data_IF_350985309587
#
_entry.id   IF_350985309587
#
_cell.length_a   1.000
_cell.length_b   1.000
_cell.length_c   1.000
_cell.angle_alpha   90.00
_cell.angle_beta   90.00
_cell.angle_gamma   90.00
#
_symmetry.space_group_name_H-M   'P 1'
#
loop_
_entity.id
_entity.type
_entity.pdbx_description
1 polymer ?
#
# COMPACT_ATOMS: atom_id res chain seq x y z
N UNK A 1 18.06 16.09 -21.82
CA UNK A 1 16.40 16.73 -21.49
C UNK A 1 16.23 17.36 -20.20
N UNK A 2 16.37 18.21 -19.38
CA UNK A 2 16.25 19.26 -18.00
C UNK A 2 14.84 19.00 -17.17
N UNK A 3 14.64 18.86 -16.31
CA UNK A 3 13.58 18.35 -15.24
C UNK A 3 12.36 19.66 -15.77
N UNK A 4 12.81 20.91 -16.41
CA UNK A 4 11.99 22.31 -16.39
C UNK A 4 11.75 22.39 -18.09
N UNK A 5 12.39 21.12 -18.92
CA UNK A 5 12.03 21.56 -20.24
C UNK A 5 10.96 21.23 -20.37
N UNK A 6 10.19 22.20 -21.47
CA UNK A 6 8.35 21.57 -21.96
C UNK A 6 8.26 20.29 -22.30
N UNK A 7 9.22 19.84 -23.03
CA UNK A 7 8.91 18.58 -23.45
C UNK A 7 9.07 17.24 -22.60
N UNK A 8 9.36 17.15 -21.64
CA UNK A 8 9.46 16.59 -19.89
C UNK A 8 8.66 16.54 -19.30
N UNK A 9 8.15 17.81 -19.29
CA UNK A 9 6.60 18.45 -18.85
C UNK A 9 5.34 17.37 -19.60
N UNK A 10 5.62 17.64 -21.05
CA UNK A 10 4.34 16.48 -21.79
C UNK A 10 4.69 15.51 -21.78
N UNK A 11 5.72 14.63 -21.48
CA UNK A 11 5.99 13.23 -21.41
C UNK A 11 5.48 13.03 -19.57
N UNK A 12 5.61 13.85 -18.81
CA UNK A 12 5.48 13.08 -17.38
C UNK A 12 4.12 13.30 -17.11
N UNK A 13 3.13 14.28 -18.04
CA UNK A 13 1.61 14.44 -18.10
C UNK A 13 1.10 13.26 -19.10
N UNK A 14 1.63 12.95 -20.20
CA UNK A 14 0.82 12.08 -20.71
C UNK A 14 1.45 10.80 -19.91
N UNK A 15 2.22 10.33 -19.13
CA UNK A 15 2.63 9.24 -18.01
C UNK A 15 1.65 8.82 -17.28
N UNK A 16 1.42 9.91 -16.36
CA UNK A 16 0.30 10.10 -15.44
C UNK A 16 -1.03 10.09 -16.14
N UNK A 17 -1.62 10.53 -17.17
CA UNK A 17 -2.62 9.80 -17.85
C UNK A 17 -3.29 8.60 -18.32
N UNK A 18 -2.11 8.14 -18.64
CA UNK A 18 -1.58 6.49 -19.04
C UNK A 18 -1.86 6.00 -17.92
N UNK A 19 -1.06 6.07 -16.33
CA UNK A 19 -1.26 5.49 -15.33
C UNK A 19 -2.45 5.59 -14.72
N UNK A 20 -3.84 6.41 -14.43
CA UNK A 20 -4.67 6.87 -14.21
C UNK A 20 -5.54 5.89 -15.13
N UNK A 21 -5.06 5.85 -16.39
CA UNK A 21 -6.29 4.64 -17.17
C UNK A 21 -5.80 3.44 -17.21
N UNK A 22 -4.16 2.67 -16.29
CA UNK A 22 -4.17 1.70 -16.23
C UNK A 22 -4.87 1.07 -14.74
N UNK A 23 -4.50 1.98 -13.73
CA UNK A 23 -5.44 1.65 -12.35
C UNK A 23 -6.87 2.22 -12.27
N UNK A 24 -7.11 2.90 -13.73
CA UNK A 24 -8.81 3.10 -13.33
C UNK A 24 -9.16 3.97 -11.93
N UNK A 25 -8.33 5.25 -12.31
CA UNK A 25 -8.62 6.03 -10.95
C UNK A 25 -8.87 7.48 -11.53
N UNK A 26 -9.50 7.98 -11.02
CA UNK A 26 -9.84 9.61 -11.21
C UNK A 26 -8.59 10.17 -9.76
N UNK A 27 -7.67 9.77 -9.51
CA UNK A 27 -7.20 10.87 -8.27
C UNK A 27 -6.41 11.81 -9.05
N UNK A 28 -6.06 12.34 -8.81
CA UNK A 28 -4.89 13.75 -9.55
C UNK A 28 -3.67 13.57 -8.83
N UNK A 29 -3.27 13.25 -7.74
CA UNK A 29 -2.28 12.70 -7.43
C UNK A 29 -1.92 11.26 -7.97
N UNK A 30 -1.66 10.77 -8.97
CA UNK A 30 -1.58 9.66 -10.26
C UNK A 30 -0.28 9.93 -10.21
N UNK A 31 1.05 9.27 -10.02
CA UNK A 31 2.06 9.84 -10.42
C UNK A 31 3.54 8.41 -10.15
N UNK A 32 4.38 7.95 -10.91
CA UNK A 32 5.30 6.76 -10.72
C UNK A 32 6.60 7.58 -9.86
N UNK A 33 6.69 6.47 -9.02
CA UNK A 33 8.33 6.72 -8.15
C UNK A 33 9.45 6.28 -8.55
N UNK A 34 10.58 6.90 -9.14
CA UNK A 34 11.63 6.71 -9.66
C UNK A 34 12.75 5.79 -8.74
N UNK A 35 12.51 4.62 -8.75
CA UNK A 35 13.49 3.28 -8.12
C UNK A 35 12.58 2.45 -7.72
N UNK A 36 13.16 1.06 -7.36
CA UNK A 36 12.51 -0.54 -6.78
C UNK A 36 11.50 -0.31 -6.76
N UNK A 37 9.95 -1.10 -6.58
CA UNK A 37 9.11 -1.23 -5.68
C UNK A 37 9.35 -1.08 -4.28
N UNK A 38 10.36 -1.61 -3.69
CA UNK A 38 10.75 -1.28 -2.44
C UNK A 38 10.60 0.42 -2.17
N UNK A 39 11.20 1.25 -2.89
CA UNK A 39 11.22 2.70 -2.72
C UNK A 39 9.98 3.00 -3.29
N UNK A 40 9.03 2.71 -3.61
CA UNK A 40 7.70 2.62 -4.15
C UNK A 40 6.97 2.65 -2.74
N UNK A 41 6.66 1.44 -2.17
CA UNK A 41 6.24 0.54 -0.62
C UNK A 41 6.70 1.73 0.29
N UNK A 42 8.09 2.02 0.63
CA UNK A 42 8.51 3.02 1.70
C UNK A 42 8.04 4.66 1.45
N UNK A 43 7.97 5.39 0.26
CA UNK A 43 7.41 5.84 -0.39
C UNK A 43 6.24 6.06 0.17
N UNK A 44 5.21 4.87 -0.10
CA UNK A 44 3.90 5.47 0.17
C UNK A 44 3.66 5.06 2.00
N UNK A 45 4.40 4.55 2.39
CA UNK A 45 4.10 4.44 3.59
C UNK A 45 4.92 5.58 4.50
N UNK A 46 5.79 6.00 4.49
CA UNK A 46 6.40 7.18 5.01
C UNK A 46 5.79 8.68 4.35
N UNK A 47 5.20 8.84 3.75
CA UNK A 47 3.80 9.89 2.88
C UNK A 47 2.62 9.94 3.51
N UNK A 48 2.17 8.65 4.25
CA UNK A 48 1.01 8.49 4.23
C UNK A 48 1.05 8.09 5.99
N UNK A 49 1.79 7.95 6.65
CA UNK A 49 1.87 7.38 8.21
C UNK A 49 2.92 8.51 8.66
N UNK A 50 1.91 9.21 10.08
CA UNK A 50 2.57 9.96 11.22
C UNK A 50 2.64 9.29 12.31
N UNK A 51 3.81 9.35 13.03
CA UNK A 51 4.23 8.98 14.27
C UNK A 51 2.99 8.69 15.09
N UNK A 52 2.48 7.54 15.67
CA UNK A 52 1.52 7.05 16.51
C UNK A 52 0.20 6.98 16.08
N UNK A 53 -0.17 6.74 14.19
CA UNK A 53 -0.89 6.29 13.31
C UNK A 53 -0.74 4.17 13.65
N UNK A 54 -2.18 4.19 13.65
CA UNK A 54 -2.57 2.74 13.55
C UNK A 54 -3.21 2.31 12.32
N UNK A 55 -2.13 1.37 11.71
CA UNK A 55 -2.27 0.66 10.43
C UNK A 55 -2.37 -0.90 10.63
N UNK A 56 -3.01 -1.57 10.14
CA UNK A 56 -3.15 -3.34 9.68
C UNK A 56 -1.99 -3.32 8.93
N UNK A 57 -1.27 -4.77 9.14
CA UNK A 57 -0.59 -4.95 7.75
C UNK A 57 -0.49 -6.69 7.66
N UNK A 58 -0.97 -7.18 6.34
CA UNK A 58 -0.91 -8.70 6.29
C UNK A 58 0.53 -9.09 5.96
N UNK A 59 0.80 -9.78 6.36
CA UNK A 59 2.28 -10.15 6.67
C UNK A 59 2.00 -11.82 6.09
N UNK A 60 2.12 -12.32 4.92
CA UNK A 60 2.14 -13.80 4.24
C UNK A 60 3.67 -14.26 3.50
N UNK A 61 4.26 -13.08 3.56
CA UNK A 61 5.98 -13.26 2.61
C UNK A 61 6.26 -12.11 3.25
N UNK A 62 8.02 -12.71 2.41
CA UNK A 62 8.86 -11.21 2.29
C UNK A 62 8.60 -9.90 2.66
N UNK A 63 7.57 -9.71 1.30
CA UNK A 63 7.39 -8.20 1.30
C UNK A 63 6.67 -7.79 2.44
N UNK A 64 5.34 -8.43 2.87
CA UNK A 64 4.65 -7.92 4.00
C UNK A 64 5.31 -7.67 5.14
N UNK A 65 6.39 -8.25 5.86
CA UNK A 65 7.49 -8.65 6.90
C UNK A 65 7.93 -6.98 7.10
N UNK A 66 8.14 -6.29 5.45
CA UNK A 66 9.14 -5.67 5.27
C UNK A 66 8.19 -4.33 5.09
N UNK A 67 7.31 -4.55 4.46
CA UNK A 67 5.96 -3.14 4.97
C UNK A 67 5.66 -2.80 6.37
N UNK A 68 5.19 -4.05 6.84
CA UNK A 68 5.24 -3.62 8.53
C UNK A 68 6.37 -3.48 9.46
N UNK A 69 7.25 -3.19 9.21
CA UNK A 69 9.01 -2.90 9.14
C UNK A 69 9.05 -1.96 9.21
N UNK A 70 8.98 -1.48 7.65
CA UNK A 70 9.24 -0.06 7.11
C UNK A 70 7.85 1.51 8.51
N UNK A 71 6.57 0.78 8.79
CA UNK A 71 5.25 1.16 8.87
C UNK A 71 6.01 1.60 10.63
N UNK A 72 6.35 1.27 11.17
CA UNK A 72 7.01 0.51 12.58
C UNK A 72 8.34 1.66 12.83
N UNK A 73 9.33 1.54 11.47
CA UNK A 73 10.21 2.50 11.29
C UNK A 73 10.02 3.94 11.34
N UNK A 74 8.48 4.61 10.65
CA UNK A 74 7.54 5.57 10.67
C UNK A 74 7.41 6.03 11.97
N UNK A 75 6.86 5.27 12.91
CA UNK A 75 6.78 5.52 14.44
C UNK A 75 4.92 5.02 14.10
N UNK A 76 4.99 4.14 12.96
CA UNK A 76 3.57 3.72 13.32
C UNK A 76 3.16 2.84 14.25
N UNK A 77 1.55 2.35 14.72
CA UNK A 77 1.40 0.89 15.31
C UNK A 77 0.98 0.44 15.05
N UNK A 78 1.51 -1.31 14.52
CA UNK A 78 0.99 -1.90 13.72
C UNK A 78 0.30 -2.90 14.17
N UNK A 79 -0.46 -3.15 13.42
CA UNK A 79 -1.39 -4.81 13.89
C UNK A 79 -1.11 -5.35 12.77
N UNK A 80 -0.57 -6.56 13.22
CA UNK A 80 0.13 -7.30 11.94
C UNK A 80 -0.94 -8.69 12.00
N UNK A 81 -1.50 -9.18 10.67
CA UNK A 81 -2.71 -9.73 10.39
C UNK A 81 -1.04 -10.79 9.35
N UNK A 82 -0.90 -12.12 10.51
CA UNK A 82 -0.21 -13.28 9.91
C UNK A 82 -0.95 -14.13 9.35
N UNK A 83 -0.18 -14.51 8.14
CA UNK A 83 -1.20 -16.00 7.46
C UNK A 83 0.62 -16.89 6.92
N UNK A 84 0.16 -17.82 7.13
CA UNK A 84 0.93 -19.12 6.68
C UNK A 84 1.89 -18.57 5.56
N UNK A 85 3.04 -18.51 4.95
CA UNK A 85 3.63 -17.95 3.57
C UNK A 85 3.19 -18.98 2.86
N UNK A 86 3.08 -18.66 1.42
CA UNK A 86 2.23 -19.53 0.79
C UNK A 86 0.58 -19.17 0.21
N UNK A 87 -0.03 -18.47 1.28
CA UNK A 87 -1.36 -18.84 1.60
C UNK A 87 -1.87 -16.90 1.70
N UNK A 88 -3.06 -16.77 1.16
CA UNK A 88 -3.87 -15.10 1.15
C UNK A 88 -4.38 -14.89 2.39
N UNK A 89 -4.15 -13.65 2.92
CA UNK A 89 -4.64 -13.19 4.61
C UNK A 89 -6.27 -13.10 3.79
N UNK A 90 -7.08 -13.68 5.22
CA UNK A 90 -8.07 -13.96 4.72
C UNK A 90 -9.07 -12.22 5.13
N UNK A 91 -9.82 -12.16 4.62
CA UNK A 91 -10.49 -11.00 5.03
C UNK A 91 -11.10 -11.36 6.12
N UNK A 92 -11.90 -12.20 6.88
CA UNK A 92 -12.13 -12.19 8.16
C UNK A 92 -11.10 -11.81 9.19
N UNK A 93 -9.80 -12.19 8.68
CA UNK A 93 -8.73 -11.98 9.94
C UNK A 93 -8.14 -10.11 9.71
N UNK A 94 -8.71 -9.73 8.70
CA UNK A 94 -8.69 -7.89 8.34
C UNK A 94 -9.46 -7.71 9.26
N UNK A 95 -10.90 -8.55 9.16
CA UNK A 95 -11.75 -7.28 9.80
C UNK A 95 -11.48 -7.90 11.32
N UNK A 96 -11.06 -8.67 11.53
CA UNK A 96 -10.70 -8.64 13.37
C UNK A 96 -9.14 -7.90 14.02
N UNK A 97 -8.63 -7.88 12.81
CA UNK A 97 -7.48 -6.72 13.54
C UNK A 97 -7.64 -5.60 13.22
N UNK A 98 -8.38 -5.18 11.99
CA UNK A 98 -8.76 -3.44 11.97
C UNK A 98 -10.13 -3.13 13.25
N UNK A 99 -10.75 -3.84 13.59
CA UNK A 99 -11.72 -3.71 14.76
C UNK A 99 -10.87 -3.15 16.03
N UNK A 100 -9.79 -3.58 16.22
CA UNK A 100 -8.33 -3.54 17.06
C UNK A 100 -7.94 -2.03 17.20
N UNK A 101 -8.29 -1.59 15.99
CA UNK A 101 -7.42 -0.06 15.87
C UNK A 101 -9.04 0.78 16.24
N UNK A 102 -8.58 1.73 16.87
CA UNK A 102 -9.34 3.25 17.65
C UNK A 102 -9.72 3.68 16.26
N UNK A 103 -8.68 4.16 15.14
CA UNK A 103 -8.59 5.18 14.19
C UNK A 103 -7.95 4.48 13.14
N UNK A 104 -7.53 3.65 12.29
CA UNK A 104 -6.88 2.91 11.31
C UNK A 104 -6.41 4.14 10.58
N UNK A 105 -5.59 4.60 9.75
CA UNK A 105 -4.88 5.24 8.94
C UNK A 105 -4.77 4.71 7.98
N UNK A 106 -4.26 3.50 7.79
CA UNK A 106 -4.20 2.55 6.62
C UNK A 106 -4.42 1.31 6.74
N UNK A 107 -4.93 0.18 5.64
CA UNK A 107 -4.49 -1.02 5.55
C UNK A 107 -3.65 -1.05 4.84
N UNK A 108 -2.70 -2.18 4.58
CA UNK A 108 -1.40 -2.56 3.74
C UNK A 108 -1.18 -3.94 3.62
N UNK A 109 -1.35 -4.63 2.03
CA UNK A 109 -1.32 -5.80 1.72
C UNK A 109 -0.13 -5.76 1.11
N UNK A 110 1.03 -6.72 0.42
CA UNK A 110 1.28 -7.07 -0.73
C UNK A 110 0.54 -7.86 -2.21
N UNK A 111 -0.11 -7.19 -2.67
CA UNK A 111 -0.98 -7.50 -3.43
C UNK A 111 -0.99 -8.53 -4.52
N UNK A 112 0.89 -9.13 -4.95
CA UNK A 112 1.43 -9.93 -5.71
C UNK A 112 3.17 -9.81 -5.03
N UNK A 113 2.66 -10.75 -3.81
CA UNK A 113 3.70 -11.43 -3.02
C UNK A 113 4.68 -12.32 -3.66
N UNK A 114 5.51 -11.99 -4.33
CA UNK A 114 6.68 -12.07 -5.35
C UNK A 114 7.39 -13.61 -4.41
N UNK A 115 7.63 -13.52 -3.22
CA UNK A 115 8.47 -13.83 -2.51
C UNK A 115 8.22 -15.80 -2.24
N UNK A 116 6.58 -15.52 -2.51
CA UNK A 116 5.94 -16.47 -1.90
C UNK A 116 4.92 -17.06 -3.26
N UNK A 117 5.06 -16.69 -4.19
CA UNK A 117 4.17 -16.79 -5.11
C UNK A 117 2.76 -16.14 -4.95
N UNK A 118 2.14 -15.28 -4.17
CA UNK A 118 0.72 -15.44 -3.51
C UNK A 118 0.51 -14.24 -4.47
N UNK A 119 -0.51 -14.08 -4.93
CA UNK A 119 -2.11 -13.41 -6.12
C UNK A 119 -2.88 -13.27 -4.18
N UNK A 120 -2.86 -11.90 -3.63
CA UNK A 120 -3.75 -11.68 -2.96
C UNK A 120 -5.18 -10.84 -3.27
N UNK A 121 -6.15 -11.51 -2.92
CA UNK A 121 -7.22 -10.36 -3.38
C UNK A 121 -7.82 -9.38 -2.40
N UNK A 122 -8.03 -8.26 -3.10
CA UNK A 122 -7.94 -6.91 -2.69
C UNK A 122 -9.39 -6.44 -2.27
N UNK A 123 -10.56 -7.08 -3.42
CA UNK A 123 -11.45 -6.10 -3.33
C UNK A 123 -12.61 -5.87 -2.36
N UNK A 124 -12.58 -7.42 -1.85
CA UNK A 124 -13.17 -6.99 -0.47
C UNK A 124 -12.68 -6.76 0.69
N UNK A 125 -11.12 -6.54 0.66
CA UNK A 125 -10.55 -6.32 1.81
C UNK A 125 -10.26 -4.54 1.48
N UNK A 126 -10.29 -4.12 0.37
CA UNK A 126 -10.85 -3.14 0.22
C UNK A 126 -11.61 -2.50 0.58
N UNK A 127 -12.86 -2.61 0.70
CA UNK A 127 -14.57 -2.36 1.57
C UNK A 127 -14.32 -2.38 2.93
N UNK A 128 -13.82 -3.23 3.84
CA UNK A 128 -13.53 -3.27 4.72
C UNK A 128 -12.19 -2.05 4.97
N UNK A 129 -11.52 -1.81 4.26
CA UNK A 129 -10.40 -0.74 4.66
C UNK A 129 -11.24 0.64 4.55
N UNK A 130 -11.98 0.44 3.94
CA UNK A 130 -12.74 2.02 3.58
C UNK A 130 -14.32 2.29 4.54
N UNK A 131 -14.67 0.81 4.85
CA UNK A 131 -15.96 0.80 5.97
C UNK A 131 -15.60 1.51 7.13
N UNK A 132 -14.18 2.07 7.39
CA UNK A 132 -13.17 2.39 8.86
C UNK A 132 -12.22 3.42 8.79
N UNK A 133 -12.79 4.02 7.29
CA UNK A 133 -11.89 5.09 7.07
C UNK A 133 -10.50 4.96 6.28
N UNK A 134 -10.12 3.78 6.37
CA UNK A 134 -8.68 3.86 6.48
C UNK A 134 -8.34 3.84 4.80
N UNK A 135 -6.99 4.38 4.17
CA UNK A 135 -6.54 3.99 2.91
C UNK A 135 -6.16 2.54 2.91
N UNK A 136 -6.27 2.36 1.18
CA UNK A 136 -5.49 0.70 1.20
C UNK A 136 -4.18 1.02 0.17
N UNK A 137 -2.87 0.41 1.21
CA UNK A 137 -1.97 0.49 0.36
C UNK A 137 -1.62 -0.88 -0.51
N UNK A 138 -0.99 -1.32 -1.78
CA UNK A 138 -1.24 -2.42 -2.11
C UNK A 138 -0.03 -2.79 -3.08
#
# INVERSE_FOLDING_TARGET
MGHLDPYFFEVMDETRDLLKQTFRTKNEMTFPISGTGMAGMEAAICNLVEPGDELVVGVNGFFGARMSEIAQRSGGKVVEVKESWGRPVSVEAVKDAISKCARPTALALVHAETSTGVLQPLSEIAKVAHEHGAGLIA
#
